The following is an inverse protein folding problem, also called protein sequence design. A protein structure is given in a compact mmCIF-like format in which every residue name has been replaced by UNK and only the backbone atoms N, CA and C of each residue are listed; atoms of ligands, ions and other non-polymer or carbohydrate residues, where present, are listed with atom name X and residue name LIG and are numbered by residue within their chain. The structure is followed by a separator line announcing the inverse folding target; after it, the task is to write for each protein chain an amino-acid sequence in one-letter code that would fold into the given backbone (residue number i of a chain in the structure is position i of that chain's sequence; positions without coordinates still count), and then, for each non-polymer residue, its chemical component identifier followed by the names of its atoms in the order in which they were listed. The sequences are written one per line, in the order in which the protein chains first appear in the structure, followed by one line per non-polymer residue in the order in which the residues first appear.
data_IF_492582954109
#
_entry.id   IF_492582954109
#
_cell.length_a   1.000
_cell.length_b   1.000
_cell.length_c   1.000
_cell.angle_alpha   90.00
_cell.angle_beta   90.00
_cell.angle_gamma   90.00
#
_symmetry.space_group_name_H-M   'P 1'
#
loop_
_entity.id
_entity.type
_entity.pdbx_description
1 polymer ?
#
# COMPACT_ATOMS: atom_id res chain seq x y z
N UNK A 1 -32.47 13.88 61.86
CA UNK A 1 -33.28 14.43 60.68
C UNK A 1 -32.13 15.47 59.99
N UNK A 2 -31.13 15.28 58.45
CA UNK A 2 -30.15 15.89 57.68
C UNK A 2 -30.80 16.42 56.69
N UNK A 3 -31.13 17.88 56.81
CA UNK A 3 -31.84 18.78 55.98
C UNK A 3 -31.43 18.95 54.49
N UNK A 4 -31.48 18.82 53.58
CA UNK A 4 -30.26 19.14 52.38
C UNK A 4 -30.23 21.09 52.03
N UNK A 5 -28.82 21.36 52.29
CA UNK A 5 -28.85 22.55 51.77
C UNK A 5 -29.62 23.11 50.46
N UNK A 6 -30.23 24.17 50.71
CA UNK A 6 -30.90 25.31 49.70
C UNK A 6 -30.41 26.00 48.86
N UNK A 7 -30.11 25.37 47.89
CA UNK A 7 -29.08 26.69 46.68
C UNK A 7 -29.50 26.35 45.35
N UNK A 8 -29.57 27.42 44.67
CA UNK A 8 -29.83 27.23 43.28
C UNK A 8 -29.15 26.70 42.54
N UNK A 9 -29.04 25.71 41.59
CA UNK A 9 -27.83 24.92 40.97
C UNK A 9 -28.28 25.63 39.72
N UNK A 10 -27.57 25.93 38.75
CA UNK A 10 -26.83 26.83 37.66
C UNK A 10 -26.38 25.43 36.85
N UNK A 11 -27.30 24.53 36.17
CA UNK A 11 -26.81 24.60 35.31
C UNK A 11 -26.28 25.25 33.61
N UNK A 12 -25.06 24.99 33.14
CA UNK A 12 -25.39 25.85 32.04
C UNK A 12 -25.67 25.29 30.84
N UNK A 13 -26.91 26.11 29.96
CA UNK A 13 -27.75 25.46 28.96
C UNK A 13 -26.76 25.15 28.22
N UNK A 14 -25.73 25.37 27.87
CA UNK A 14 -24.80 25.15 26.31
C UNK A 14 -23.11 24.53 26.85
N UNK A 15 -23.01 23.49 26.14
CA UNK A 15 -21.68 22.66 26.76
C UNK A 15 -20.63 23.58 25.27
N UNK A 16 -20.31 24.70 25.55
CA UNK A 16 -19.02 25.32 24.45
C UNK A 16 -18.09 24.61 24.98
N UNK A 17 -16.88 23.58 24.51
CA UNK A 17 -15.92 23.05 23.91
C UNK A 17 -15.21 23.90 23.77
N UNK A 18 -14.51 24.89 23.81
CA UNK A 18 -14.08 26.12 23.49
C UNK A 18 -12.67 25.59 22.87
N UNK A 19 -11.90 24.97 21.77
CA UNK A 19 -11.11 24.37 21.37
C UNK A 19 -9.99 25.74 20.76
N UNK A 20 -8.50 25.83 21.32
CA UNK A 20 -8.39 26.99 20.77
C UNK A 20 -7.52 26.83 19.47
N UNK A 21 -7.67 27.90 18.60
CA UNK A 21 -7.37 28.19 17.02
C UNK A 21 -6.39 28.17 17.28
N UNK A 22 -5.05 27.72 17.29
CA UNK A 22 -3.44 28.41 15.98
C UNK A 22 -3.30 26.94 15.06
N UNK A 23 -3.59 28.04 14.08
CA UNK A 23 -2.99 27.33 12.68
C UNK A 23 -3.97 25.69 12.04
N UNK A 24 -5.14 26.92 11.50
CA UNK A 24 -5.45 26.03 10.35
C UNK A 24 -4.42 26.11 9.10
N UNK A 25 -3.57 24.84 9.73
CA UNK A 25 -2.46 24.77 8.37
C UNK A 25 -3.56 23.80 7.23
N UNK A 26 -3.76 25.31 6.22
CA UNK A 26 -3.94 24.37 5.10
C UNK A 26 -3.81 22.68 4.94
N UNK A 27 -4.48 22.07 4.51
CA UNK A 27 -4.64 20.76 4.02
C UNK A 27 -3.90 20.97 2.38
N UNK A 28 -2.44 21.58 2.84
CA UNK A 28 -2.19 21.28 1.28
C UNK A 28 -1.57 19.47 1.13
N UNK A 29 -2.96 19.19 0.50
CA UNK A 29 -3.21 18.41 -0.24
C UNK A 29 -1.99 18.57 -1.50
N UNK A 30 -0.97 18.52 -0.88
CA UNK A 30 0.21 18.38 -1.91
C UNK A 30 -0.19 16.65 -2.57
N UNK A 31 -0.08 16.84 -3.14
CA UNK A 31 -0.27 15.31 -4.44
C UNK A 31 1.17 15.40 -4.54
N UNK A 32 1.94 15.40 -3.59
CA UNK A 32 3.68 14.56 -3.46
C UNK A 32 2.63 13.30 -4.64
N UNK A 33 3.39 13.15 -6.02
CA UNK A 33 3.71 12.51 -6.63
C UNK A 33 4.83 11.86 -6.57
N UNK A 34 4.52 10.52 -5.42
CA UNK A 34 5.14 9.55 -4.91
C UNK A 34 5.78 8.93 -6.33
N UNK A 35 7.01 8.79 -6.41
CA UNK A 35 7.72 7.87 -7.04
C UNK A 35 9.26 7.18 -6.56
N UNK A 36 8.98 5.79 -6.58
CA UNK A 36 10.21 5.45 -5.92
C UNK A 36 11.15 4.59 -6.66
N UNK A 37 10.67 4.60 -8.15
CA UNK A 37 11.57 4.32 -9.20
C UNK A 37 12.73 4.86 -9.31
N UNK A 38 13.86 3.66 -9.50
CA UNK A 38 13.62 2.15 -10.10
C UNK A 38 13.58 1.26 -8.42
N UNK A 39 12.85 0.32 -8.54
CA UNK A 39 12.60 0.02 -7.25
C UNK A 39 13.36 -1.84 -7.52
N UNK A 40 14.42 -2.50 -7.13
CA UNK A 40 14.56 -3.49 -6.77
C UNK A 40 14.21 -4.40 -5.64
N UNK A 41 13.68 -5.60 -5.84
CA UNK A 41 13.17 -6.54 -5.01
C UNK A 41 14.42 -6.90 -4.06
N UNK A 42 16.03 -6.78 -3.74
CA UNK A 42 17.19 -6.48 -2.85
C UNK A 42 16.84 -5.42 -1.96
N UNK A 43 16.62 -4.43 -2.58
CA UNK A 43 16.64 -3.04 -2.02
C UNK A 43 15.33 -3.06 -1.39
N UNK A 44 14.09 -3.70 -1.45
CA UNK A 44 12.74 -3.61 -1.05
C UNK A 44 12.47 -2.87 0.33
N UNK A 45 13.31 -3.19 1.20
CA UNK A 45 12.74 -3.12 2.75
C UNK A 45 13.49 -1.92 3.05
N UNK A 46 14.44 -1.37 2.11
CA UNK A 46 15.40 -0.21 2.25
C UNK A 46 15.20 0.76 1.92
N UNK A 47 13.74 0.89 0.52
CA UNK A 47 13.48 1.93 0.25
C UNK A 47 11.85 2.21 0.10
N UNK A 48 11.68 0.97 0.41
CA UNK A 48 9.87 1.50 0.20
C UNK A 48 9.33 0.77 1.73
N UNK A 49 8.59 1.71 2.47
CA UNK A 49 7.77 1.57 3.44
C UNK A 49 6.40 1.09 3.54
N UNK A 50 6.07 -0.49 4.22
CA UNK A 50 5.20 -0.37 4.04
C UNK A 50 4.50 -0.38 4.87
N UNK A 51 3.19 0.02 4.77
CA UNK A 51 2.15 0.31 5.97
C UNK A 51 1.54 -1.17 6.15
N UNK A 52 1.79 -1.94 7.54
CA UNK A 52 1.18 -2.88 7.90
C UNK A 52 -0.40 -3.21 8.18
N UNK A 53 -1.18 -1.99 8.08
CA UNK A 53 -2.43 -1.92 8.01
C UNK A 53 -3.01 -1.09 6.52
N UNK A 54 -3.02 -1.58 5.27
CA UNK A 54 -3.75 -1.60 4.65
C UNK A 54 -4.75 -0.92 4.66
N UNK A 55 -4.83 0.30 3.42
CA UNK A 55 -6.68 0.68 3.64
C UNK A 55 -7.48 0.05 3.99
N UNK A 56 -8.19 -0.06 4.34
CA UNK A 56 -9.67 -0.69 4.13
C UNK A 56 -10.50 -1.24 3.06
N UNK A 57 -10.62 0.11 2.32
CA UNK A 57 -11.34 -0.23 0.57
C UNK A 57 -10.21 -1.08 0.06
N UNK A 58 -8.62 -0.77 0.33
CA UNK A 58 -7.82 -1.32 -0.41
C UNK A 58 -7.72 -3.12 0.01
N UNK A 59 -7.43 -3.05 0.76
CA UNK A 59 -7.59 -4.68 1.28
C UNK A 59 -8.92 -5.43 1.14
N UNK A 60 -10.32 -5.08 1.09
CA UNK A 60 -11.20 -5.30 0.42
C UNK A 60 -11.12 -5.40 -1.27
N UNK A 61 -10.98 -4.40 -1.62
CA UNK A 61 -10.64 -4.43 -3.20
C UNK A 61 -9.43 -5.19 -3.76
N UNK A 62 -8.56 -5.81 -3.04
CA UNK A 62 -7.29 -7.03 -3.46
C UNK A 62 -8.11 -7.87 -3.10
N UNK A 63 -8.74 -8.36 -2.14
CA UNK A 63 -9.01 -9.47 -1.71
C UNK A 63 -10.44 -9.73 -2.68
N UNK A 64 -11.18 -9.12 -3.55
CA UNK A 64 -12.34 -9.07 -4.37
C UNK A 64 -11.79 -9.69 -5.20
N UNK A 65 -10.38 -9.02 -5.88
CA UNK A 65 -9.94 -9.38 -7.17
C UNK A 65 -9.23 -10.81 -7.27
N UNK A 66 -8.14 -11.16 -6.20
CA UNK A 66 -7.27 -11.77 -6.07
C UNK A 66 -7.63 -13.17 -4.93
N UNK A 67 -8.98 -13.17 -4.31
CA UNK A 67 -8.57 -13.89 -3.24
C UNK A 67 -7.72 -13.95 -2.33
N UNK A 68 -6.97 -13.10 -1.77
CA UNK A 68 -6.03 -13.02 -0.64
C UNK A 68 -6.49 -11.45 0.17
N UNK A 69 -5.68 -11.68 1.35
CA UNK A 69 -5.25 -10.40 2.19
C UNK A 69 -4.21 -9.76 1.79
N UNK A 70 -4.34 -8.29 2.26
CA UNK A 70 -3.36 -7.39 2.10
C UNK A 70 -2.38 -7.24 3.58
N UNK A 71 -1.74 -8.09 3.84
CA UNK A 71 -1.27 -7.81 5.58
C UNK A 71 -0.28 -6.53 5.33
N UNK A 72 0.22 -6.26 4.01
CA UNK A 72 1.40 -4.58 3.45
C UNK A 72 0.97 -3.97 2.70
N UNK A 73 0.76 -2.73 2.80
CA UNK A 73 0.80 -1.80 1.17
C UNK A 73 1.71 -0.78 1.40
N UNK A 74 2.14 -0.67 0.17
CA UNK A 74 3.06 0.38 -0.53
C UNK A 74 3.00 0.80 -2.01
N UNK A 75 2.13 2.29 -1.88
CA UNK A 75 2.49 3.13 -2.86
C UNK A 75 3.93 3.92 -3.26
N UNK A 76 4.41 2.49 -4.92
CA UNK A 76 5.49 3.17 -5.29
C UNK A 76 5.53 3.93 -6.39
N UNK A 77 4.53 4.41 -7.34
CA UNK A 77 4.28 5.47 -8.27
C UNK A 77 2.87 5.58 -8.56
N UNK A 78 3.04 6.77 -9.07
CA UNK A 78 1.71 7.50 -9.59
C UNK A 78 1.59 7.64 -11.11
N UNK A 79 0.96 7.19 -12.47
CA UNK A 79 0.92 7.63 -13.56
C UNK A 79 -0.13 7.33 -14.35
N UNK A 80 -0.18 8.48 -15.25
CA UNK A 80 -1.75 8.49 -16.43
C UNK A 80 -3.06 8.58 -15.38
N UNK A 81 -3.43 9.09 -14.31
CA UNK A 81 -4.37 8.78 -13.07
C UNK A 81 -4.43 7.78 -12.62
N UNK A 82 -3.61 6.97 -12.32
CA UNK A 82 -3.63 5.27 -11.98
C UNK A 82 -2.78 5.47 -10.69
N UNK A 83 -2.56 4.87 -9.37
CA UNK A 83 -1.61 4.51 -8.41
C UNK A 83 -1.36 3.44 -8.52
N UNK A 84 -0.32 2.68 -8.33
CA UNK A 84 0.98 1.58 -8.30
C UNK A 84 0.71 1.38 -7.07
N UNK A 85 0.75 0.27 -6.41
CA UNK A 85 0.72 -0.31 -5.03
C UNK A 85 1.89 -1.33 -5.12
N UNK A 86 2.79 -1.72 -4.10
CA UNK A 86 2.65 -3.01 -3.38
C UNK A 86 2.35 -3.30 -2.27
N UNK A 87 2.20 -4.80 -2.83
CA UNK A 87 1.03 -5.41 -1.97
C UNK A 87 1.77 -6.92 -1.20
N UNK A 88 1.91 -6.68 0.11
CA UNK A 88 2.50 -7.89 0.45
C UNK A 88 1.34 -8.85 1.17
N UNK A 89 1.16 -9.96 1.08
CA UNK A 89 0.46 -11.42 1.17
C UNK A 89 1.06 -12.12 2.00
N UNK A 90 1.10 -12.47 3.33
CA UNK A 90 2.09 -13.21 4.15
C UNK A 90 1.20 -14.82 4.23
N UNK A 91 1.51 -15.75 4.00
CA UNK A 91 1.00 -16.87 4.49
C UNK A 91 1.68 -18.54 4.90
N UNK A 92 1.83 -18.69 5.95
CA UNK A 92 2.91 -19.20 6.82
C UNK A 92 4.15 -19.30 6.56
N UNK A 93 4.72 -20.05 5.60
CA UNK A 93 6.40 -19.94 5.41
C UNK A 93 6.33 -19.50 3.85
N UNK A 94 5.55 -19.03 2.93
CA UNK A 94 5.23 -17.86 1.96
C UNK A 94 5.05 -17.09 2.18
N UNK A 95 6.06 -15.74 1.07
CA UNK A 95 5.60 -14.50 1.36
C UNK A 95 5.43 -14.29 -0.39
N UNK A 96 4.39 -14.02 -0.45
CA UNK A 96 3.72 -13.26 -2.19
C UNK A 96 3.88 -11.23 -2.04
N UNK A 97 4.39 -11.16 -2.86
CA UNK A 97 4.21 -9.40 -3.45
C UNK A 97 3.99 -8.84 -4.71
N UNK A 98 2.78 -8.62 -4.97
CA UNK A 98 1.61 -8.25 -5.72
C UNK A 98 1.73 -6.74 -6.33
N UNK A 99 2.08 -6.19 -7.50
CA UNK A 99 2.30 -5.21 -7.89
C UNK A 99 1.16 -4.76 -8.47
N UNK A 100 -0.05 -4.05 -7.93
CA UNK A 100 -1.64 -3.92 -8.57
C UNK A 100 -1.63 -2.20 -9.08
N UNK A 101 -2.80 -2.07 -9.36
CA UNK A 101 -3.14 -0.81 -10.28
C UNK A 101 -4.24 0.03 -9.75
N UNK A 102 -4.37 0.90 -9.18
CA UNK A 102 -5.66 1.82 -8.90
C UNK A 102 -6.02 2.91 -9.51
N UNK A 103 -7.63 2.87 -9.31
CA UNK A 103 -7.94 3.79 -9.97
C UNK A 103 -9.12 4.38 -9.06
N UNK A 104 -8.94 5.72 -7.91
CA UNK A 104 -10.21 5.79 -7.34
C UNK A 104 -9.80 4.94 -5.90
N UNK A 105 -10.93 4.09 -5.97
CA UNK A 105 -11.16 2.80 -4.02
C UNK A 105 -11.49 1.49 -5.15
N UNK A 106 -10.50 1.48 -6.44
CA UNK A 106 -10.86 0.01 -7.15
C UNK A 106 -9.88 -0.12 -8.04
N UNK A 107 -9.52 -1.53 -7.68
CA UNK A 107 -8.35 -2.19 -8.44
C UNK A 107 -8.76 -2.57 -9.64
N UNK A 108 -7.80 -1.79 -10.57
CA UNK A 108 -7.86 -2.52 -12.10
C UNK A 108 -7.21 -3.72 -12.60
N UNK A 109 -6.03 -3.54 -11.73
CA UNK A 109 -5.07 -5.18 -12.20
C UNK A 109 -4.45 -5.00 -11.46
N UNK A 110 -3.61 -6.38 -11.70
CA UNK A 110 -1.97 -6.77 -10.67
C UNK A 110 -1.81 -7.60 -11.28
N UNK A 111 -0.28 -7.79 -10.97
CA UNK A 111 0.27 -9.26 -11.22
C UNK A 111 0.78 -9.95 -10.09
N UNK A 112 1.77 -11.00 -9.89
CA UNK A 112 2.49 -11.38 -8.82
C UNK A 112 3.71 -10.98 -8.89
N UNK A 113 4.60 -10.31 -8.40
CA UNK A 113 6.18 -9.94 -8.92
C UNK A 113 7.13 -10.54 -7.70
N UNK A 114 7.16 -11.06 -6.78
CA UNK A 114 7.60 -11.95 -5.66
C UNK A 114 6.65 -12.88 -5.52
N UNK A 115 7.42 -14.13 -5.34
CA UNK A 115 7.18 -15.33 -4.72
C UNK A 115 8.39 -15.79 -3.87
N UNK A 116 8.64 -16.36 -2.41
CA UNK A 116 8.53 -17.19 -1.67
C UNK A 116 8.08 -18.32 -1.15
N UNK A 117 8.82 -19.79 -1.61
CA UNK A 117 8.22 -20.39 -1.01
C UNK A 117 8.92 -21.05 -0.50
N UNK A 118 9.00 -21.23 1.39
CA UNK A 118 10.10 -21.67 2.26
C UNK A 118 10.25 -22.82 2.19
N UNK A 119 10.65 -23.93 0.85
CA UNK A 119 10.89 -24.80 0.48
C UNK A 119 11.81 -25.08 -0.48
N UNK A 120 11.78 -23.69 -1.07
CA UNK A 120 12.34 -23.81 -2.23
C UNK A 120 13.64 -22.95 -2.73
N UNK A 121 14.74 -23.66 -3.00
CA UNK A 121 16.25 -22.95 -3.73
C UNK A 121 16.00 -21.75 -4.59
N UNK A 122 14.70 -21.66 -5.15
CA UNK A 122 14.39 -21.06 -6.26
C UNK A 122 13.30 -19.82 -6.12
N UNK A 123 13.50 -18.86 -5.77
CA UNK A 123 12.62 -17.61 -5.46
C UNK A 123 12.18 -16.76 -6.39
N UNK A 124 11.16 -16.33 -6.86
CA UNK A 124 10.48 -15.37 -7.94
C UNK A 124 11.04 -13.86 -7.08
N UNK A 125 11.76 -12.89 -8.21
CA UNK A 125 12.08 -11.44 -7.78
C UNK A 125 11.75 -10.55 -9.28
N UNK A 126 11.91 -9.08 -8.72
CA UNK A 126 11.92 -8.71 -9.44
C UNK A 126 12.48 -7.07 -9.40
N UNK A 127 12.41 -6.28 -10.83
CA UNK A 127 13.18 -5.02 -10.74
C UNK A 127 12.22 -4.13 -11.54
N UNK A 128 11.77 -2.85 -11.25
CA UNK A 128 11.03 -1.79 -11.84
C UNK A 128 11.81 -0.52 -12.50
N UNK A 129 12.31 -0.62 -13.57
CA UNK A 129 12.83 0.85 -14.31
C UNK A 129 12.05 2.25 -13.56
N UNK A 130 12.56 3.32 -13.97
CA UNK A 130 12.47 4.15 -14.07
C UNK A 130 11.67 4.93 -15.45
N UNK A 131 11.18 3.79 -16.25
CA UNK A 131 10.37 4.18 -17.65
C UNK A 131 9.22 2.95 -17.44
N UNK A 132 9.03 2.73 -15.99
CA UNK A 132 7.62 1.30 -15.36
C UNK A 132 7.79 0.01 -16.21
N UNK A 133 8.87 -0.40 -16.78
CA UNK A 133 9.03 -1.76 -17.25
C UNK A 133 9.48 -2.83 -16.07
N UNK A 134 8.53 -3.65 -15.86
CA UNK A 134 8.65 -4.20 -15.20
C UNK A 134 9.71 -5.44 -15.51
N UNK A 135 10.65 -6.43 -14.77
CA UNK A 135 11.61 -7.74 -15.09
C UNK A 135 11.16 -8.45 -13.86
N UNK A 136 10.77 -9.32 -14.85
CA UNK A 136 10.43 -10.71 -13.34
C UNK A 136 11.34 -11.86 -13.02
N UNK A 137 11.92 -11.83 -12.26
CA UNK A 137 13.10 -13.15 -12.24
C UNK A 137 12.77 -14.22 -11.75
N UNK A 138 13.59 -15.63 -12.13
CA UNK A 138 13.77 -16.73 -11.35
C UNK A 138 15.19 -16.19 -10.23
N UNK A 139 15.24 -16.15 -9.13
CA UNK A 139 16.63 -16.44 -8.54
C UNK A 139 16.90 -17.76 -7.66
N UNK A 140 18.18 -18.05 -8.41
CA UNK A 140 18.77 -19.62 -7.84
C UNK A 140 20.02 -19.43 -7.06
N UNK A 141 20.50 -19.50 -5.73
CA UNK A 141 21.55 -19.40 -5.54
C UNK A 141 21.92 -17.62 -5.79
N UNK A 142 21.52 -16.84 -5.55
CA UNK A 142 22.04 -15.32 -6.51
C UNK A 142 21.69 -15.09 -7.25
N UNK A 143 21.77 -15.94 -8.78
CA UNK A 143 21.59 -15.99 -10.07
C UNK A 143 20.38 -15.86 -10.26
N UNK A 144 20.16 -14.57 -11.09
CA UNK A 144 19.10 -14.07 -11.43
C UNK A 144 18.67 -14.45 -13.02
N UNK A 145 18.07 -14.91 -13.19
CA UNK A 145 16.96 -15.38 -14.84
C UNK A 145 16.08 -14.87 -14.85
N UNK A 146 15.75 -13.88 -16.21
CA UNK A 146 14.68 -13.02 -16.44
C UNK A 146 13.82 -13.65 -17.00
N UNK A 147 12.83 -13.86 -16.55
CA UNK A 147 11.28 -14.77 -16.92
C UNK A 147 10.45 -14.63 -17.61
N UNK A 148 10.12 -13.18 -16.71
CA UNK A 148 8.59 -12.31 -18.29
C UNK A 148 9.57 -10.76 -17.84
N UNK A 149 8.77 -10.46 -18.39
CA UNK A 149 8.87 -8.63 -18.94
C UNK A 149 7.36 -8.21 -19.14
N UNK A 150 7.10 -7.08 -18.11
CA UNK A 150 5.83 -6.05 -18.24
C UNK A 150 6.59 -4.10 -18.71
N UNK A 151 5.24 -4.15 -19.01
CA UNK A 151 5.18 -2.36 -19.25
C UNK A 151 4.08 -1.97 -18.37
N UNK A 152 3.99 -0.92 -17.81
CA UNK A 152 2.59 -0.60 -17.17
C UNK A 152 2.39 0.50 -18.25
N UNK A 153 1.12 0.80 -18.69
CA UNK A 153 0.17 1.21 -19.45
C UNK A 153 -1.39 1.40 -19.21
N UNK A 154 -1.57 2.82 -18.99
CA UNK A 154 -2.72 2.96 -18.95
C UNK A 154 -3.79 2.14 -17.42
N UNK A 155 -3.06 1.82 -16.66
CA UNK A 155 -3.60 0.87 -15.76
C UNK A 155 -3.46 -0.46 -15.73
N UNK A 156 -2.58 -1.17 -16.59
CA UNK A 156 -2.49 -2.79 -17.23
C UNK A 156 -1.12 -2.41 -17.13
N UNK A 157 -0.57 -4.22 -16.96
CA UNK A 157 0.75 -4.30 -17.15
C UNK A 157 0.46 -5.44 -18.03
N UNK A 158 1.10 -5.17 -19.25
CA UNK A 158 1.12 -5.92 -20.17
C UNK A 158 2.42 -6.29 -20.33
N UNK A 159 2.41 -7.73 -20.69
CA UNK A 159 3.31 -8.94 -20.81
C UNK A 159 4.13 -8.42 -22.32
N UNK A 160 5.33 -8.33 -22.61
CA UNK A 160 6.59 -8.07 -23.65
C UNK A 160 7.02 -9.57 -23.96
#
# INVERSE_FOLDING_TARGET
MISPPQGTFYAPDRCTLARETRNIQARNSENKSINLLPVDYKDLESKVKFSNQPEEWLQKSFMKKFDLTADGSAEIFSKDGYEVYLIENMGGDSELVYLISVKGKSVMGGINVADSNGGSNTVKTFSINEKYEISIFAETNGHRKLSEKYVFNKGEFKKQ
#
